data_IF_821583378014
#
_entry.id   IF_821583378014
#
_cell.length_a   1.000
_cell.length_b   1.000
_cell.length_c   1.000
_cell.angle_alpha   90.00
_cell.angle_beta   90.00
_cell.angle_gamma   90.00
#
_symmetry.space_group_name_H-M   'P 1'
#
loop_
_entity.id
_entity.type
_entity.pdbx_description
1 polymer ?
#
# COMPACT_ATOMS: atom_id res chain seq x y z
N UNK A 1 10.97 -24.66 33.46
CA UNK A 1 9.58 -24.42 33.42
C UNK A 1 9.51 -23.30 32.13
N UNK A 2 8.72 -23.09 31.31
CA UNK A 2 9.09 -22.26 29.87
C UNK A 2 7.98 -20.79 30.85
N UNK A 3 9.09 -19.73 30.90
CA UNK A 3 9.01 -18.61 31.20
C UNK A 3 7.04 -18.27 30.68
N UNK A 4 6.07 -17.64 31.28
CA UNK A 4 5.33 -17.02 30.78
C UNK A 4 5.44 -15.98 29.74
N UNK A 5 6.43 -15.31 30.01
CA UNK A 5 7.01 -13.92 29.12
C UNK A 5 7.59 -14.92 27.94
N UNK A 6 8.03 -15.63 27.46
CA UNK A 6 8.81 -16.70 26.37
C UNK A 6 7.42 -17.14 25.85
N UNK A 7 6.37 -17.75 26.17
CA UNK A 7 5.52 -17.74 25.73
C UNK A 7 4.55 -16.16 24.85
N UNK A 8 4.16 -15.70 25.95
CA UNK A 8 3.79 -14.03 25.11
C UNK A 8 4.91 -13.69 24.21
N UNK A 9 6.29 -13.45 23.92
CA UNK A 9 6.88 -13.03 22.98
C UNK A 9 7.24 -14.33 21.74
N UNK A 10 6.90 -15.43 22.00
CA UNK A 10 6.61 -16.37 20.87
C UNK A 10 5.32 -16.28 20.00
N UNK A 11 3.85 -16.06 21.06
CA UNK A 11 2.86 -15.66 20.20
C UNK A 11 3.09 -14.23 19.84
N UNK A 12 3.44 -13.18 20.18
CA UNK A 12 3.20 -12.27 19.66
C UNK A 12 4.26 -12.32 18.25
N UNK A 13 5.67 -12.75 18.04
CA UNK A 13 6.20 -13.40 17.03
C UNK A 13 5.39 -13.57 16.10
N UNK A 14 4.42 -15.13 16.45
CA UNK A 14 3.95 -15.55 15.58
C UNK A 14 2.52 -15.50 14.71
N UNK A 15 2.09 -14.30 15.87
CA UNK A 15 1.00 -13.59 14.92
C UNK A 15 1.19 -12.08 13.69
N UNK A 16 2.77 -11.54 14.02
CA UNK A 16 2.84 -10.63 13.31
C UNK A 16 3.50 -10.80 11.77
N UNK A 17 3.34 -11.92 11.12
CA UNK A 17 3.30 -12.72 10.18
C UNK A 17 2.00 -12.65 9.34
N UNK A 18 0.67 -12.55 10.08
CA UNK A 18 -0.65 -13.15 9.28
C UNK A 18 -1.39 -12.27 9.18
N UNK A 19 -1.14 -10.58 9.27
CA UNK A 19 -1.56 -9.52 8.79
C UNK A 19 -1.62 -9.03 7.36
N UNK A 20 -2.37 -10.56 6.56
CA UNK A 20 -2.67 -9.51 5.30
C UNK A 20 -3.16 -8.15 5.55
N UNK A 21 -2.12 -7.16 4.50
CA UNK A 21 -3.00 -5.85 4.22
C UNK A 21 -4.22 -6.15 3.13
N UNK A 22 -5.86 -5.35 3.77
CA UNK A 22 -6.74 -6.01 2.56
C UNK A 22 -7.28 -3.98 2.62
N UNK A 23 -6.70 -3.38 1.09
CA UNK A 23 -7.02 -2.33 1.10
C UNK A 23 -8.37 -2.10 0.50
N UNK A 24 -8.74 -0.68 1.59
CA UNK A 24 -10.27 -0.45 1.71
C UNK A 24 -10.59 0.37 0.28
N UNK A 25 -12.21 0.13 0.04
CA UNK A 25 -12.48 0.58 -1.25
C UNK A 25 -12.14 1.95 -1.66
N UNK A 26 -11.97 2.13 -3.10
CA UNK A 26 -11.27 3.78 -3.36
C UNK A 26 -11.58 4.13 -4.65
N UNK A 27 -11.37 4.97 -5.02
CA UNK A 27 -11.79 5.30 -6.24
C UNK A 27 -10.76 6.54 -7.00
N UNK A 28 -10.13 6.68 -8.14
CA UNK A 28 -8.89 7.61 -8.69
C UNK A 28 -7.85 7.18 -8.31
N UNK A 29 -7.24 6.28 -7.33
CA UNK A 29 -5.98 6.05 -6.92
C UNK A 29 -5.36 6.00 -8.16
N UNK A 30 -3.70 5.78 -8.02
CA UNK A 30 -2.40 5.47 -8.91
C UNK A 30 -2.54 4.87 -9.16
N UNK A 31 -1.68 3.70 -10.09
CA UNK A 31 -1.03 2.01 -9.89
C UNK A 31 0.70 2.38 -10.64
N UNK A 32 1.68 2.45 -10.55
CA UNK A 32 2.54 2.29 -10.98
C UNK A 32 3.56 0.70 -11.20
N UNK A 33 4.19 0.28 -11.94
CA UNK A 33 4.86 -0.90 -11.83
C UNK A 33 6.76 -0.50 -11.67
N UNK A 34 7.08 -0.61 -10.62
CA UNK A 34 8.70 -0.37 -10.09
C UNK A 34 9.36 -1.39 -9.52
N UNK A 35 10.25 -2.09 -9.10
CA UNK A 35 11.08 -2.89 -8.75
C UNK A 35 10.40 -3.95 -8.52
N UNK A 36 9.82 -4.72 -9.98
CA UNK A 36 9.26 -5.96 -9.70
C UNK A 36 7.50 -6.59 -8.90
N UNK A 37 7.44 -4.74 -8.21
CA UNK A 37 6.25 -4.56 -7.57
C UNK A 37 5.04 -3.65 -8.46
N UNK A 38 3.75 -3.85 -7.78
CA UNK A 38 2.43 -3.33 -8.51
C UNK A 38 2.11 -2.08 -7.32
N UNK A 39 2.69 -1.02 -7.71
CA UNK A 39 2.85 -0.05 -6.40
C UNK A 39 1.38 0.53 -6.24
N UNK A 40 0.45 0.72 -5.81
CA UNK A 40 -0.91 1.59 -5.68
C UNK A 40 -1.02 2.47 -4.58
N UNK A 41 -1.37 3.56 -4.53
CA UNK A 41 -1.24 4.98 -4.13
C UNK A 41 -2.36 5.68 -3.64
N UNK A 42 -2.39 6.51 -3.04
CA UNK A 42 -3.29 7.83 -3.14
C UNK A 42 -4.85 7.48 -3.01
N UNK A 43 -6.07 8.19 -3.99
CA UNK A 43 -7.14 7.92 -4.33
C UNK A 43 -8.26 8.23 -3.10
N UNK A 44 -9.42 8.12 -3.55
CA UNK A 44 -10.70 9.08 -2.47
C UNK A 44 -11.56 7.55 -1.68
N UNK A 45 -11.24 7.49 -0.31
CA UNK A 45 -11.94 6.48 0.20
C UNK A 45 -13.02 6.67 0.36
N UNK A 46 -13.80 5.78 -0.17
CA UNK A 46 -15.23 5.80 -0.16
C UNK A 46 -16.54 5.71 1.62
N UNK A 47 -15.55 4.88 2.35
CA UNK A 47 -16.14 4.95 3.74
C UNK A 47 -15.85 6.04 4.52
N UNK A 48 -15.06 7.03 4.30
CA UNK A 48 -14.69 7.67 5.12
C UNK A 48 -14.31 9.19 4.56
N UNK A 49 -14.81 8.86 3.25
CA UNK A 49 -15.12 10.50 2.39
C UNK A 49 -14.05 11.15 2.24
N UNK A 50 -12.81 10.61 2.09
CA UNK A 50 -11.53 11.28 2.62
C UNK A 50 -10.39 11.02 1.22
N UNK A 51 -9.19 11.50 0.94
CA UNK A 51 -8.51 11.40 -0.29
C UNK A 51 -7.32 10.64 1.60
N UNK A 52 -6.69 9.63 0.62
CA UNK A 52 -5.65 8.98 1.40
C UNK A 52 -4.40 9.23 1.24
N UNK A 53 -3.14 8.72 2.03
CA UNK A 53 -2.22 8.98 2.03
C UNK A 53 -1.68 7.59 1.73
N UNK A 54 -2.13 6.34 1.78
CA UNK A 54 -2.03 5.37 1.99
C UNK A 54 -1.00 4.70 0.66
N UNK A 55 -0.19 3.90 0.46
CA UNK A 55 0.59 3.20 0.14
C UNK A 55 0.76 1.91 -0.25
N UNK A 56 0.64 0.88 -1.05
CA UNK A 56 0.47 -0.97 -0.95
C UNK A 56 0.94 -0.90 -1.99
N UNK A 57 1.56 -2.39 -1.89
CA UNK A 57 2.03 -2.91 -3.07
C UNK A 57 1.97 -4.25 -3.11
N UNK A 58 1.70 -5.06 -4.23
CA UNK A 58 1.69 -6.40 -4.73
C UNK A 58 2.99 -6.70 -5.10
N UNK A 59 3.79 -7.63 -4.84
CA UNK A 59 5.00 -8.21 -5.21
C UNK A 59 4.65 -9.61 -6.73
N UNK A 60 5.22 -8.66 -7.51
CA UNK A 60 5.37 -9.27 -8.94
C UNK A 60 6.21 -10.52 -8.95
N UNK A 61 6.99 -10.80 -8.56
CA UNK A 61 8.08 -12.07 -8.80
C UNK A 61 7.18 -13.33 -8.07
N UNK A 62 6.41 -13.04 -7.08
CA UNK A 62 5.26 -14.25 -6.45
C UNK A 62 4.30 -14.56 -7.39
N UNK A 63 3.52 -15.96 -7.96
CA UNK A 63 2.88 -16.28 -8.69
C UNK A 63 1.24 -15.49 -8.43
N UNK A 64 1.04 -14.54 -9.25
CA UNK A 64 -0.57 -14.22 -8.83
C UNK A 64 -1.93 -15.24 -8.73
N UNK A 65 -2.18 -15.09 -7.39
CA UNK A 65 -3.38 -15.70 -7.08
C UNK A 65 -4.68 -14.63 -6.90
N UNK A 66 -5.76 -14.85 -7.70
CA UNK A 66 -6.75 -13.87 -7.44
C UNK A 66 -7.50 -13.99 -6.52
N UNK A 67 -7.52 -15.32 -5.59
CA UNK A 67 -8.33 -15.09 -4.71
C UNK A 67 -7.76 -15.39 -3.36
N UNK A 68 -6.64 -15.86 -3.18
CA UNK A 68 -5.94 -15.07 -1.90
C UNK A 68 -4.61 -13.92 -1.98
N UNK A 69 -4.49 -13.30 -2.80
CA UNK A 69 -3.55 -12.11 -3.11
C UNK A 69 -3.70 -11.24 -1.57
N UNK A 70 -2.35 -10.94 -1.03
CA UNK A 70 -1.51 -10.16 -0.10
C UNK A 70 -1.27 -9.36 -0.02
N UNK A 71 -1.54 -8.20 0.24
CA UNK A 71 -1.15 -6.54 -0.28
C UNK A 71 -0.41 -6.58 0.75
N UNK A 72 0.63 -6.00 0.47
CA UNK A 72 1.61 -5.48 1.52
C UNK A 72 1.78 -4.14 1.84
N UNK A 73 1.20 -3.36 3.53
CA UNK A 73 0.99 -1.72 3.36
C UNK A 73 2.20 -0.90 3.27
N UNK A 74 2.84 -0.38 3.44
CA UNK A 74 4.18 0.68 3.32
C UNK A 74 3.51 1.84 4.18
N UNK A 75 3.91 1.25 5.30
CA UNK A 75 3.93 2.02 6.72
C UNK A 75 4.22 3.08 6.74
N UNK A 76 5.50 3.45 6.29
CA UNK A 76 6.05 4.31 6.73
C UNK A 76 6.22 5.51 5.13
N UNK A 77 5.73 4.71 3.73
CA UNK A 77 5.42 5.97 2.93
C UNK A 77 4.41 6.40 2.56
N UNK A 78 4.16 7.17 3.42
CA UNK A 78 3.06 8.48 3.34
C UNK A 78 3.70 9.32 1.97
N UNK A 79 2.32 9.27 1.18
CA UNK A 79 2.62 10.46 -0.06
C UNK A 79 2.71 12.01 0.15
N UNK A 80 3.68 12.52 -0.34
CA UNK A 80 3.69 13.63 0.42
C UNK A 80 2.34 14.80 0.11
N UNK A 81 1.44 13.92 -1.28
CA UNK A 81 0.36 14.73 -1.26
C UNK A 81 -0.60 13.53 -1.82
N UNK A 82 -1.56 13.64 -1.62
CA UNK A 82 -2.51 12.87 -1.38
C UNK A 82 -3.71 13.47 -2.59
N UNK A 83 -4.03 12.84 -3.53
CA UNK A 83 -5.27 13.26 -4.55
C UNK A 83 -5.51 11.85 -4.39
N UNK A 84 -6.55 12.45 -5.83
CA UNK A 84 -7.17 11.37 -6.43
C UNK A 84 -7.65 11.63 -7.82
N UNK A 85 -7.73 10.93 -8.71
CA UNK A 85 -7.86 11.14 -10.45
C UNK A 85 -6.37 11.91 -10.82
N UNK A 86 -5.31 11.64 -10.10
CA UNK A 86 -4.13 12.08 -10.95
C UNK A 86 -3.68 10.56 -11.60
N UNK A 87 -2.48 11.20 -12.55
CA UNK A 87 -2.14 10.31 -13.29
C UNK A 87 -0.54 10.22 -12.50
N UNK A 88 0.16 8.52 -12.54
CA UNK A 88 1.35 8.80 -12.05
C UNK A 88 2.17 8.06 -13.34
N UNK A 89 3.08 8.38 -13.29
CA UNK A 89 4.51 7.82 -14.36
C UNK A 89 5.47 7.40 -13.86
N UNK A 90 5.88 6.04 -13.67
CA UNK A 90 7.17 6.12 -13.67
C UNK A 90 8.30 6.36 -14.33
N UNK A 91 9.56 7.17 -13.86
CA UNK A 91 10.95 7.68 -14.44
C UNK A 91 11.52 6.37 -15.04
N UNK A 92 11.61 6.58 -16.18
CA UNK A 92 12.36 5.58 -17.42
C UNK A 92 13.90 5.43 -16.92
N UNK A 93 14.41 6.05 -16.73
CA UNK A 93 16.33 6.15 -16.17
C UNK A 93 15.92 5.24 -15.03
N UNK A 94 15.55 6.40 -13.84
CA UNK A 94 15.62 6.17 -12.66
C UNK A 94 14.19 5.30 -12.30
N UNK A 95 14.35 3.57 -11.66
CA UNK A 95 13.40 2.98 -11.29
C UNK A 95 13.11 3.21 -9.88
N UNK A 96 13.37 4.18 -8.92
CA UNK A 96 13.46 4.45 -7.69
C UNK A 96 12.35 6.30 -8.11
N UNK A 97 11.85 6.95 -8.84
CA UNK A 97 11.86 8.13 -9.37
C UNK A 97 10.09 7.94 -9.93
N UNK A 98 8.68 8.30 -9.33
CA UNK A 98 7.59 7.96 -10.23
C UNK A 98 6.50 9.84 -9.79
N UNK A 99 6.57 10.21 -10.95
CA UNK A 99 5.92 11.71 -11.29
C UNK A 99 4.60 11.36 -11.01
N UNK A 100 4.20 12.41 -10.21
CA UNK A 100 2.92 12.61 -9.52
C UNK A 100 2.35 13.90 -10.52
N UNK A 101 0.71 13.80 -11.79
CA UNK A 101 0.56 14.58 -12.22
C UNK A 101 -0.69 15.10 -12.01
N UNK A 102 -0.93 15.99 -11.49
CA UNK A 102 -2.77 16.71 -11.62
C UNK A 102 -3.14 15.94 -10.40
N UNK A 103 -4.58 16.16 -10.66
CA UNK A 103 -5.40 15.72 -9.63
C UNK A 103 -6.32 15.95 -8.71
N UNK A 104 -6.95 15.73 -7.94
CA UNK A 104 -8.08 16.76 -7.15
C UNK A 104 -7.21 16.13 -5.54
N UNK A 105 -7.55 17.44 -4.85
CA UNK A 105 -7.52 17.22 -3.22
C UNK A 105 -8.68 17.52 -2.41
N UNK A 106 -9.30 16.80 -2.18
CA UNK A 106 -10.41 17.77 -0.72
C UNK A 106 -9.44 17.99 0.36
N UNK A 107 -9.90 19.36 0.02
CA UNK A 107 -9.26 20.36 1.31
C UNK A 107 -10.96 20.79 1.91
N UNK A 108 -10.72 19.94 2.93
CA UNK A 108 -12.31 20.50 4.21
C UNK A 108 -10.98 21.69 4.96
#
# INVERSE_FOLDING_TARGET
MLSYSLIIFCITLLINPILCYIPETRIGHNSVIIHNQLLVFGGWKMETNTSTYEMFYLDLTKPFDSKNQSWDLIREGNLPVYTYYSAAVADTLDDDIIYLIGGCKNVN
#
